data_IF_538840896386
#
_entry.id   IF_538840896386
#
_cell.length_a   1.000
_cell.length_b   1.000
_cell.length_c   1.000
_cell.angle_alpha   90.00
_cell.angle_beta   90.00
_cell.angle_gamma   90.00
#
_symmetry.space_group_name_H-M   'P 1'
#
loop_
_entity.id
_entity.type
_entity.pdbx_description
1 polymer ?
#
# COMPACT_ATOMS: atom_id res chain seq x y z
N UNK A 1 -27.26 8.54 -18.73
CA UNK A 1 -26.27 9.62 -18.02
C UNK A 1 -25.03 8.78 -18.06
N UNK A 2 -24.15 9.74 -18.56
CA UNK A 2 -22.92 9.76 -19.05
C UNK A 2 -21.83 9.49 -17.58
N UNK A 3 -21.18 8.98 -17.43
CA UNK A 3 -20.19 9.13 -16.43
C UNK A 3 -19.02 10.00 -16.52
N UNK A 4 -18.90 10.86 -16.26
CA UNK A 4 -17.91 12.16 -16.26
C UNK A 4 -16.57 11.41 -16.20
N UNK A 5 -15.77 11.61 -17.04
CA UNK A 5 -14.12 11.33 -17.47
C UNK A 5 -13.39 12.21 -16.64
N UNK A 6 -13.32 11.69 -15.78
CA UNK A 6 -11.39 12.64 -14.86
C UNK A 6 -10.24 11.97 -14.73
N UNK A 7 -10.29 12.21 -16.07
CA UNK A 7 -8.35 11.85 -16.12
C UNK A 7 -7.92 12.69 -16.26
N UNK A 8 -7.31 13.30 -15.03
CA UNK A 8 -6.32 14.29 -14.94
C UNK A 8 -4.70 13.68 -15.62
N UNK A 9 -4.66 13.94 -16.65
CA UNK A 9 -3.26 13.51 -17.31
C UNK A 9 -1.82 14.39 -15.86
N UNK A 10 -1.54 13.70 -15.62
CA UNK A 10 -0.25 13.49 -14.58
C UNK A 10 0.63 12.66 -15.52
N UNK A 11 1.07 14.03 -16.60
CA UNK A 11 2.69 13.86 -17.09
C UNK A 11 3.73 12.51 -16.39
N UNK A 12 3.24 11.36 -16.63
CA UNK A 12 4.40 10.08 -15.92
C UNK A 12 5.55 10.06 -16.14
N UNK A 13 6.82 10.10 -14.99
CA UNK A 13 8.10 10.08 -15.19
C UNK A 13 8.46 8.87 -15.80
N UNK A 14 9.25 9.04 -16.86
CA UNK A 14 9.64 8.01 -18.11
C UNK A 14 10.09 6.93 -16.99
N UNK A 15 10.53 6.91 -16.30
CA UNK A 15 10.93 5.43 -15.02
C UNK A 15 10.69 6.05 -13.66
N UNK A 16 9.71 5.34 -13.23
CA UNK A 16 9.28 5.18 -11.90
C UNK A 16 10.40 4.81 -11.43
N UNK A 17 11.68 5.37 -10.02
CA UNK A 17 11.84 4.57 -9.44
C UNK A 17 12.08 3.11 -8.88
N UNK A 18 13.05 2.77 -8.65
CA UNK A 18 12.40 1.33 -8.31
C UNK A 18 12.05 0.89 -6.82
N UNK A 19 11.51 0.06 -6.56
CA UNK A 19 11.10 -0.23 -4.81
C UNK A 19 11.89 0.04 -3.72
N UNK A 20 11.23 0.88 -2.99
CA UNK A 20 11.78 0.70 -1.79
C UNK A 20 11.57 -0.33 -0.99
N UNK A 21 12.53 -0.86 -0.06
CA UNK A 21 12.73 -2.09 0.58
C UNK A 21 12.96 -1.56 2.14
N UNK A 22 13.01 -2.11 3.50
CA UNK A 22 13.33 -2.43 3.88
C UNK A 22 14.18 -3.29 4.42
N UNK A 23 15.93 -3.07 4.59
CA UNK A 23 16.76 -3.87 4.53
C UNK A 23 17.75 -3.53 5.68
N UNK A 24 18.21 -5.05 6.67
CA UNK A 24 19.02 -4.39 8.12
C UNK A 24 18.62 -3.39 8.65
N UNK A 25 17.71 -3.49 9.28
CA UNK A 25 17.02 -2.10 9.79
C UNK A 25 17.24 -0.53 9.20
N UNK A 26 16.99 -0.82 7.88
CA UNK A 26 17.26 0.63 6.96
C UNK A 26 16.43 0.57 5.74
N UNK A 27 16.24 1.54 5.71
CA UNK A 27 15.60 1.88 4.19
C UNK A 27 16.84 1.66 2.93
N UNK A 28 16.14 1.20 1.64
CA UNK A 28 17.22 0.87 1.10
C UNK A 28 16.10 0.79 -0.76
N UNK A 29 16.77 1.09 -1.86
CA UNK A 29 15.97 1.07 -2.51
C UNK A 29 16.55 -0.03 -3.49
N UNK A 30 16.07 -0.68 -4.42
CA UNK A 30 16.91 -1.63 -5.50
C UNK A 30 16.21 -1.15 -6.96
N UNK A 31 17.21 -1.28 -7.82
CA UNK A 31 17.26 -0.69 -9.61
C UNK A 31 17.65 -1.63 -9.67
N UNK A 32 17.53 -2.08 -10.98
CA UNK A 32 18.56 -2.93 -11.85
C UNK A 32 19.78 -2.49 -12.30
N UNK A 33 20.28 -1.09 -12.40
CA UNK A 33 21.38 -0.56 -12.54
C UNK A 33 22.33 -0.70 -12.09
N UNK A 34 21.88 -0.52 -10.50
CA UNK A 34 22.84 -0.51 -9.05
C UNK A 34 22.43 -1.48 -8.23
N UNK A 35 21.48 -2.17 -8.14
CA UNK A 35 21.50 -3.08 -7.33
C UNK A 35 20.43 -2.72 -6.32
N UNK A 36 20.44 -3.21 -4.86
CA UNK A 36 20.33 -2.41 -3.79
C UNK A 36 21.45 -1.28 -2.90
N UNK A 37 20.59 -0.21 -2.80
CA UNK A 37 21.85 0.85 -2.43
C UNK A 37 20.55 1.82 -1.35
N UNK A 38 21.21 1.78 0.11
CA UNK A 38 20.65 2.52 0.83
C UNK A 38 20.12 4.00 0.35
N UNK A 39 18.84 4.37 1.05
CA UNK A 39 18.77 5.95 0.71
C UNK A 39 19.08 6.98 1.30
N UNK A 40 20.40 7.51 0.95
CA UNK A 40 20.91 8.94 1.19
C UNK A 40 20.25 9.74 2.57
N UNK A 41 20.46 9.65 3.28
CA UNK A 41 20.42 10.63 4.20
C UNK A 41 19.19 10.03 5.57
N UNK A 42 18.97 8.60 5.20
CA UNK A 42 17.80 8.10 6.06
C UNK A 42 18.92 7.39 7.14
N UNK A 43 18.26 7.93 8.61
CA UNK A 43 18.66 7.25 9.25
C UNK A 43 18.38 5.36 9.25
N UNK A 44 19.69 4.98 10.59
CA UNK A 44 19.03 3.37 11.10
C UNK A 44 18.08 3.45 11.87
N UNK A 45 17.23 2.37 11.68
CA UNK A 45 15.93 1.69 12.34
C UNK A 45 16.13 1.55 13.38
N UNK A 46 17.59 0.90 13.97
CA UNK A 46 17.95 0.09 15.07
C UNK A 46 16.76 0.41 16.11
N UNK A 47 16.51 -0.98 16.84
CA UNK A 47 15.30 -1.08 18.07
C UNK A 47 14.33 -1.23 17.52
N UNK A 48 14.28 -0.72 16.38
CA UNK A 48 12.35 -0.71 16.11
C UNK A 48 12.33 -1.77 15.56
N UNK A 49 10.68 -2.02 14.93
CA UNK A 49 10.29 -3.21 14.15
C UNK A 49 9.45 -2.07 12.87
N UNK A 50 10.26 -1.70 12.00
CA UNK A 50 10.32 -0.58 11.00
C UNK A 50 9.12 -1.95 10.06
N UNK A 51 8.00 -1.57 9.67
CA UNK A 51 7.04 -2.44 8.79
C UNK A 51 6.68 -1.75 7.94
N UNK A 52 6.06 -1.82 6.63
CA UNK A 52 5.05 -1.40 5.81
C UNK A 52 5.46 0.03 5.13
N UNK A 53 6.81 0.16 4.65
CA UNK A 53 6.95 1.32 4.34
C UNK A 53 5.88 1.86 3.63
N UNK A 54 5.38 3.63 3.60
CA UNK A 54 4.47 4.33 2.76
C UNK A 54 5.68 5.30 1.86
N UNK A 55 5.33 5.34 0.50
CA UNK A 55 6.15 6.46 -0.07
C UNK A 55 5.25 7.77 -0.80
N UNK A 56 5.19 8.83 -0.63
CA UNK A 56 4.59 9.99 -1.40
C UNK A 56 4.84 9.88 -3.18
N UNK A 57 3.86 10.03 -3.58
CA UNK A 57 4.51 10.83 -5.23
C UNK A 57 5.40 11.71 -5.12
N UNK A 58 6.17 11.34 -6.53
CA UNK A 58 7.04 13.07 -6.34
C UNK A 58 6.34 14.46 -6.27
N UNK A 59 6.16 15.64 -5.95
CA UNK A 59 5.97 16.78 -5.46
C UNK A 59 4.90 16.84 -4.51
N UNK A 60 4.72 15.78 -3.94
CA UNK A 60 3.44 15.61 -2.84
C UNK A 60 4.13 15.97 -1.64
N UNK A 61 3.06 17.26 -1.22
CA UNK A 61 3.69 18.05 0.73
C UNK A 61 3.30 16.74 1.75
N UNK A 62 4.19 15.75 1.82
CA UNK A 62 3.82 14.37 3.00
C UNK A 62 5.36 14.42 3.49
N UNK A 63 5.51 13.81 4.52
CA UNK A 63 6.95 12.90 4.74
C UNK A 63 7.13 11.91 3.23
N UNK A 64 8.78 12.20 3.21
CA UNK A 64 9.41 11.02 2.37
C UNK A 64 8.92 10.03 2.34
N UNK A 65 9.21 9.05 3.53
CA UNK A 65 8.73 7.77 3.50
C UNK A 65 7.99 7.78 5.44
N UNK A 66 7.04 6.89 5.46
CA UNK A 66 6.32 6.46 6.73
C UNK A 66 6.52 5.04 6.79
N UNK A 67 6.53 4.79 8.09
CA UNK A 67 6.69 3.30 8.29
C UNK A 67 5.86 3.15 9.40
N UNK A 68 5.18 1.87 9.44
CA UNK A 68 4.56 1.64 10.82
C UNK A 68 5.84 0.64 11.43
N UNK A 69 5.53 1.05 12.88
CA UNK A 69 6.36 0.44 14.20
C UNK A 69 5.62 -0.49 14.84
N UNK A 70 6.02 -1.61 14.91
CA UNK A 70 5.37 -2.70 16.15
C UNK A 70 3.75 -2.74 15.76
N UNK A 71 3.25 -2.29 14.62
CA UNK A 71 1.91 -1.80 14.37
C UNK A 71 1.06 -1.06 15.39
N UNK A 72 1.50 -0.26 16.19
CA UNK A 72 1.11 0.93 16.98
C UNK A 72 1.80 1.72 16.84
N UNK A 73 2.40 2.45 16.05
CA UNK A 73 3.12 3.99 15.71
C UNK A 73 3.25 4.10 14.17
N UNK A 74 2.86 5.40 13.62
CA UNK A 74 3.29 5.80 12.62
C UNK A 74 4.07 6.59 12.54
N UNK A 75 5.44 6.27 11.81
CA UNK A 75 6.72 7.50 12.35
C UNK A 75 7.33 7.82 10.76
N UNK A 76 8.10 9.05 10.45
CA UNK A 76 8.20 9.74 9.73
C UNK A 76 9.49 9.24 9.60
N UNK A 77 10.12 9.12 8.64
CA UNK A 77 11.80 8.57 8.38
C UNK A 77 11.94 9.74 7.13
N UNK A 78 12.94 10.81 8.21
CA UNK A 78 13.45 11.98 7.35
C UNK A 78 14.94 11.63 6.83
N UNK A 79 14.89 12.48 5.64
CA UNK A 79 16.11 12.39 4.64
C UNK A 79 17.23 13.07 4.97
N UNK A 80 17.55 13.71 6.24
CA UNK A 80 18.79 14.60 6.68
C UNK A 80 19.51 14.25 7.96
N UNK A 81 18.97 12.80 7.62
CA UNK A 81 19.09 11.89 9.38
C UNK A 81 19.00 12.12 10.58
N UNK A 82 18.07 13.19 10.78
CA UNK A 82 17.58 13.23 11.99
C UNK A 82 16.36 12.05 12.19
N UNK A 83 16.74 12.27 13.90
CA UNK A 83 15.40 10.83 14.46
C UNK A 83 13.96 10.21 13.73
N UNK A 84 13.39 9.27 13.08
CA UNK A 84 12.17 9.26 13.45
C UNK A 84 11.20 9.90 14.19
N UNK A 85 10.53 10.78 13.51
CA UNK A 85 9.12 11.26 15.01
C UNK A 85 8.30 10.51 14.61
N UNK A 86 7.27 10.35 15.80
CA UNK A 86 6.23 9.79 15.77
C UNK A 86 5.13 10.51 15.24
N UNK A 87 4.21 10.51 14.27
CA UNK A 87 3.08 11.36 13.74
C UNK A 87 2.00 10.20 14.70
N UNK A 88 1.62 9.29 14.51
CA UNK A 88 0.26 8.78 15.01
C UNK A 88 0.82 7.70 15.77
N UNK A 89 -0.26 7.22 16.97
CA UNK A 89 -0.12 6.44 17.84
C UNK A 89 -1.49 5.43 17.66
N UNK A 90 -1.59 4.56 17.64
CA UNK A 90 -2.58 3.54 17.93
C UNK A 90 -2.72 2.70 18.48
N UNK A 91 -3.71 1.21 17.72
CA UNK A 91 -3.49 -0.28 18.11
C UNK A 91 -3.19 -0.58 16.67
N UNK A 92 -3.13 -1.73 16.69
CA UNK A 92 -3.41 -2.60 15.32
C UNK A 92 -3.31 -1.60 13.93
N UNK A 93 -2.61 -1.04 13.80
CA UNK A 93 -2.65 -0.49 12.26
C UNK A 93 -2.38 -0.88 11.20
N UNK A 94 -3.66 -0.61 10.62
CA UNK A 94 -3.25 -1.33 9.02
C UNK A 94 -1.85 -0.62 8.86
N UNK A 95 -0.75 -1.34 7.68
CA UNK A 95 -0.29 -0.61 6.56
C UNK A 95 -0.51 0.74 6.34
N UNK A 96 0.23 1.66 6.34
CA UNK A 96 -0.14 3.03 5.94
C UNK A 96 0.04 3.04 4.48
N UNK A 97 -0.75 3.82 3.85
CA UNK A 97 -0.89 4.50 2.35
C UNK A 97 -0.73 6.14 2.21
N UNK A 98 -0.50 6.61 1.51
CA UNK A 98 -0.15 8.39 1.10
C UNK A 98 -0.92 8.94 -0.14
N UNK A 99 -1.95 9.85 0.35
CA UNK A 99 -2.41 10.11 -1.15
C UNK A 99 -1.65 10.88 -1.48
N UNK A 100 -2.19 11.48 -2.87
CA UNK A 100 -1.79 12.80 -3.89
C UNK A 100 -1.60 14.59 -2.89
N UNK A 101 -2.40 14.45 -1.95
CA UNK A 101 -2.78 15.42 -0.62
C UNK A 101 -2.46 15.41 0.50
N UNK A 102 -1.25 14.21 0.30
CA UNK A 102 -0.08 14.08 1.58
C UNK A 102 -1.33 13.92 3.04
N UNK A 103 -1.90 13.39 2.67
CA UNK A 103 -2.94 12.55 4.02
C UNK A 103 -2.10 10.81 3.87
N UNK A 104 -1.84 10.24 5.41
CA UNK A 104 -1.12 9.32 5.97
C UNK A 104 -2.29 8.98 6.45
N UNK A 105 -2.73 7.34 5.41
CA UNK A 105 -4.40 6.89 5.94
C UNK A 105 -3.65 5.17 6.74
N UNK A 106 -4.32 4.66 7.50
CA UNK A 106 -4.00 3.68 8.71
C UNK A 106 -5.80 3.93 8.94
N UNK A 107 -5.77 2.58 9.62
CA UNK A 107 -6.97 2.40 10.82
C UNK A 107 -6.35 2.06 12.15
N UNK A 108 -7.23 1.91 12.66
CA UNK A 108 -7.08 1.99 14.36
C UNK A 108 -7.75 0.20 15.17
N UNK A 109 -7.37 -0.18 15.43
CA UNK A 109 -7.89 -1.65 16.14
C UNK A 109 -8.49 -2.82 15.87
N UNK A 110 -8.50 -4.04 16.42
CA UNK A 110 -8.97 -5.11 15.62
C UNK A 110 -10.45 -5.29 14.92
N UNK A 111 -10.98 -4.13 15.80
CA UNK A 111 -12.76 -4.02 14.58
C UNK A 111 -12.61 -2.36 14.65
N UNK A 112 -12.48 -2.12 13.42
CA UNK A 112 -12.82 -1.05 12.43
C UNK A 112 -13.99 -0.41 12.35
N UNK A 113 -14.38 1.06 13.00
CA UNK A 113 -15.67 1.78 12.31
C UNK A 113 -14.94 2.76 12.19
N UNK A 114 -13.90 3.30 11.99
CA UNK A 114 -13.60 4.19 11.50
C UNK A 114 -12.53 4.47 10.70
N UNK A 115 -11.68 4.79 9.70
CA UNK A 115 -10.66 4.71 9.42
C UNK A 115 -10.14 6.34 9.29
N UNK A 116 -8.84 6.95 9.93
CA UNK A 116 -7.91 7.82 10.34
C UNK A 116 -7.10 8.15 9.13
N UNK A 117 -6.76 9.52 8.85
CA UNK A 117 -6.34 10.06 7.92
C UNK A 117 -5.49 11.23 8.68
N UNK A 118 -4.10 11.07 8.56
CA UNK A 118 -3.11 11.80 9.71
C UNK A 118 -2.18 12.98 8.41
N UNK A 119 -1.99 14.31 9.00
CA UNK A 119 -1.32 15.18 7.82
C UNK A 119 0.43 15.09 8.75
N UNK A 120 1.38 15.73 7.93
CA UNK A 120 2.66 16.04 8.69
C UNK A 120 2.94 16.67 9.68
N UNK A 121 1.66 17.37 10.02
CA UNK A 121 1.66 18.68 10.84
C UNK A 121 1.11 17.81 12.03
N UNK A 122 0.62 16.76 12.02
CA UNK A 122 0.00 16.38 13.37
C UNK A 122 -1.56 16.24 13.24
N UNK A 123 -2.39 16.39 12.35
CA UNK A 123 -3.32 17.25 12.08
C UNK A 123 -4.09 15.77 11.68
N UNK A 124 -4.87 15.24 12.33
CA UNK A 124 -5.65 14.01 12.45
C UNK A 124 -7.22 13.93 12.26
N UNK A 125 -7.69 13.16 10.81
CA UNK A 125 -8.85 13.42 10.63
C UNK A 125 -9.31 12.15 11.01
N UNK A 126 -10.71 11.64 11.61
CA UNK A 126 -11.37 10.14 11.66
C UNK A 126 -12.78 10.49 10.35
N UNK A 127 -12.56 9.92 9.98
CA UNK A 127 -13.93 9.25 8.78
C UNK A 127 -14.21 7.96 9.24
N UNK A 128 -15.94 8.39 9.11
CA UNK A 128 -17.04 7.21 9.03
C UNK A 128 -16.38 6.14 8.62
N UNK A 129 -16.61 4.79 9.18
CA UNK A 129 -16.59 3.69 8.23
C UNK A 129 -16.98 2.93 8.66
N UNK A 130 -18.69 2.97 9.51
CA UNK A 130 -19.45 2.02 9.99
C UNK A 130 -19.67 0.90 9.71
N UNK A 131 -19.93 1.20 8.24
CA UNK A 131 -19.82 -0.44 7.51
C UNK A 131 -18.45 -1.36 7.86
N UNK A 132 -17.60 -1.26 8.36
CA UNK A 132 -16.36 -2.08 9.05
C UNK A 132 -16.81 -2.63 10.37
N UNK A 133 -17.66 -2.03 11.10
CA UNK A 133 -18.14 -2.59 12.40
C UNK A 133 -18.12 -4.27 12.58
N UNK A 134 -17.27 -5.09 13.55
CA UNK A 134 -17.25 -6.42 13.29
C UNK A 134 -16.46 -6.27 12.75
N UNK A 135 -15.40 -6.17 11.62
CA UNK A 135 -14.30 -6.81 10.95
C UNK A 135 -12.98 -5.93 11.23
N UNK A 136 -11.79 -6.55 10.99
CA UNK A 136 -10.39 -6.43 11.39
C UNK A 136 -10.25 -5.77 9.73
N UNK A 137 -9.65 -4.51 9.76
CA UNK A 137 -8.76 -4.25 8.67
C UNK A 137 -7.42 -4.78 8.90
N UNK A 138 -7.44 -5.28 7.52
CA UNK A 138 -5.97 -5.27 6.77
C UNK A 138 -5.14 -4.48 6.41
N UNK A 139 -5.80 -3.97 5.19
CA UNK A 139 -5.06 -2.80 5.17
C UNK A 139 -6.12 -1.68 4.09
N UNK A 140 -5.89 -0.51 4.16
CA UNK A 140 -6.62 0.55 3.31
C UNK A 140 -5.63 1.41 2.37
N UNK A 141 -5.61 1.28 0.80
CA UNK A 141 -5.00 1.63 -0.31
C UNK A 141 -5.66 3.05 -0.60
N UNK A 142 -4.83 3.98 -0.94
CA UNK A 142 -5.62 5.04 -1.67
C UNK A 142 -4.92 4.82 -3.09
N UNK A 143 -6.05 5.07 -3.98
CA UNK A 143 -5.63 5.42 -5.43
C UNK A 143 -5.14 6.54 -5.63
N UNK A 144 -4.07 6.40 -6.94
CA UNK A 144 -3.32 7.69 -7.48
C UNK A 144 -3.95 9.07 -7.33
N UNK A 145 -5.22 8.95 -7.69
CA UNK A 145 -5.83 9.71 -7.82
C UNK A 145 -6.97 11.00 -6.22
N UNK A 146 -6.63 10.08 -5.16
CA UNK A 146 -6.95 10.11 -3.30
C UNK A 146 -8.36 10.51 -3.82
N UNK A 147 -9.28 10.31 -4.91
CA UNK A 147 -10.50 10.00 -4.66
C UNK A 147 -11.22 8.55 -4.88
N UNK A 148 -10.53 7.61 -4.29
CA UNK A 148 -10.33 6.41 -4.33
C UNK A 148 -9.91 5.54 -2.97
N UNK A 149 -10.29 4.24 -2.88
CA UNK A 149 -9.49 3.91 -1.73
C UNK A 149 -10.00 2.37 -1.76
N UNK A 150 -8.77 1.29 -1.71
CA UNK A 150 -9.57 -0.14 -1.47
C UNK A 150 -9.23 -0.63 -0.30
N UNK A 151 -10.05 -1.36 0.42
CA UNK A 151 -10.23 -1.91 1.93
C UNK A 151 -10.33 -3.13 1.90
N UNK A 152 -9.22 -4.09 2.65
CA UNK A 152 -9.03 -5.31 2.98
C UNK A 152 -9.46 -5.43 4.03
N UNK A 153 -10.85 -5.89 4.88
CA UNK A 153 -10.85 -6.61 5.47
C UNK A 153 -11.61 -7.76 5.94
N UNK A 154 -11.82 -7.85 7.64
CA UNK A 154 -11.56 -9.83 7.53
C UNK A 154 -13.18 -9.85 8.81
N UNK A 155 -13.94 -10.61 8.58
CA UNK A 155 -14.86 -11.71 9.71
C UNK A 155 -13.95 -12.72 10.18
N UNK A 156 -14.64 -13.63 11.14
CA UNK A 156 -13.68 -14.77 11.24
C UNK A 156 -13.91 -15.69 10.15
N UNK A 157 -14.68 -15.66 9.10
CA UNK A 157 -15.24 -16.62 8.05
C UNK A 157 -14.97 -16.12 6.63
N UNK A 158 -14.63 -14.67 6.87
CA UNK A 158 -14.53 -14.37 5.22
C UNK A 158 -13.86 -12.69 5.11
N UNK A 159 -13.20 -12.52 3.83
CA UNK A 159 -12.48 -11.57 3.99
C UNK A 159 -13.21 -10.48 2.31
N UNK A 160 -13.12 -9.44 2.91
CA UNK A 160 -14.42 -8.55 2.07
C UNK A 160 -13.11 -7.51 1.52
N UNK A 161 -12.82 -7.26 0.08
CA UNK A 161 -12.29 -6.10 -0.96
C UNK A 161 -13.10 -5.90 -1.18
N UNK A 162 -13.37 -4.58 -0.87
CA UNK A 162 -14.13 -3.34 -1.33
C UNK A 162 -13.14 -1.65 -1.19
N UNK A 163 -14.06 -1.41 -2.60
CA UNK A 163 -13.55 -0.58 -3.53
C UNK A 163 -14.59 0.78 -2.50
N UNK A 164 -14.12 1.98 -2.47
CA UNK A 164 -15.29 3.60 -1.63
C UNK A 164 -14.44 4.65 -2.42
N UNK A 165 -15.37 5.18 -2.69
CA UNK A 165 -14.91 6.49 -2.98
C UNK A 165 -14.69 7.70 -1.27
N UNK A 166 -13.62 8.85 -1.97
CA UNK A 166 -13.40 9.51 -1.00
C UNK A 166 -13.68 10.92 -0.98
N UNK A 167 -14.73 11.44 -0.27
CA UNK A 167 -15.55 12.42 0.01
C UNK A 167 -14.48 13.22 0.23
N UNK A 168 -14.11 14.60 -0.08
CA UNK A 168 -13.46 15.75 0.68
C UNK A 168 -13.58 16.95 0.13
N UNK A 169 -13.35 18.13 1.12
CA UNK A 169 -14.10 19.34 1.37
C UNK A 169 -13.13 20.39 -0.23
N UNK A 170 -12.68 21.82 0.17
CA UNK A 170 -12.80 22.44 -0.63
C UNK A 170 -10.84 22.41 -0.64
N UNK A 171 -10.52 22.27 0.10
CA UNK A 171 -8.87 22.28 0.42
C UNK A 171 -8.52 20.46 0.44
N UNK A 172 -8.84 19.88 -0.18
CA UNK A 172 -8.50 18.44 0.17
C UNK A 172 -8.78 17.57 1.61
N UNK A 173 -8.84 17.91 2.48
CA UNK A 173 -9.29 17.29 3.52
C UNK A 173 -10.49 16.32 3.37
N UNK A 174 -9.86 14.82 3.84
CA UNK A 174 -11.24 13.95 3.71
C UNK A 174 -12.39 14.21 4.78
N UNK A 175 -13.34 13.47 4.28
CA UNK A 175 -14.92 14.21 5.01
C UNK A 175 -15.45 12.83 4.98
N UNK A 176 -15.53 11.82 3.81
CA UNK A 176 -16.53 11.04 4.02
C UNK A 176 -16.04 9.65 3.24
N UNK A 177 -16.49 8.64 3.53
CA UNK A 177 -16.86 7.71 2.23
C UNK A 177 -17.90 7.27 1.97
N UNK A 178 -17.67 6.96 0.76
CA UNK A 178 -19.00 6.42 -0.33
C UNK A 178 -19.20 5.14 -0.08
N UNK A 179 -20.43 4.52 -0.62
CA UNK A 179 -20.53 3.12 -0.66
C UNK A 179 -19.98 2.31 -1.08
N UNK A 180 -19.29 1.09 -0.26
CA UNK A 180 -18.96 0.40 -0.64
C UNK A 180 -19.04 -0.65 -1.88
N UNK A 181 -18.37 -0.93 -2.57
CA UNK A 181 -18.17 -1.84 -3.86
C UNK A 181 -17.18 -2.85 -3.76
N UNK A 182 -18.01 -4.41 -3.39
CA UNK A 182 -17.61 -5.58 -3.64
C UNK A 182 -16.93 -5.52 -4.53
N UNK A 183 -15.48 -6.18 -4.20
CA UNK A 183 -14.66 -6.52 -5.58
C UNK A 183 -13.91 -7.74 -5.39
N UNK A 184 -13.63 -8.46 -6.15
CA UNK A 184 -12.68 -9.81 -6.03
C UNK A 184 -13.31 -10.28 -4.49
N UNK A 185 -14.31 -11.35 -5.36
CA UNK A 185 -15.22 -12.22 -4.40
C UNK A 185 -14.81 -13.29 -4.06
N UNK A 186 -13.99 -13.75 -5.61
CA UNK A 186 -13.44 -14.82 -5.99
C UNK A 186 -12.19 -15.17 -4.85
N UNK A 187 -11.92 -14.28 -4.12
CA UNK A 187 -10.70 -14.63 -2.88
C UNK A 187 -11.25 -15.21 -1.53
N UNK A 188 -10.21 -16.19 -0.82
CA UNK A 188 -10.49 -16.55 0.06
C UNK A 188 -9.61 -15.79 1.27
N UNK A 189 -8.81 -15.62 1.20
CA UNK A 189 -7.61 -14.63 2.03
C UNK A 189 -6.73 -13.46 1.38
N UNK A 190 -6.93 -12.76 1.68
CA UNK A 190 -5.59 -11.78 1.26
C UNK A 190 -4.50 -11.32 2.19
N UNK A 191 -3.24 -11.77 1.36
CA UNK A 191 -2.33 -11.15 2.68
C UNK A 191 -1.46 -9.96 2.66
N UNK A 192 -1.89 -9.09 0.95
CA UNK A 192 -1.33 -7.83 0.92
C UNK A 192 -1.58 -7.49 -0.42
N UNK A 193 -2.09 -6.23 -0.35
CA UNK A 193 -2.42 -5.43 -1.67
C UNK A 193 -1.96 -4.43 -2.11
N UNK A 194 -1.97 -3.53 -3.30
CA UNK A 194 -1.50 -2.47 -3.54
C UNK A 194 -2.26 -1.89 -4.98
N UNK A 195 -2.24 -0.85 -5.33
CA UNK A 195 -2.40 -0.30 -6.86
C UNK A 195 -1.50 -0.68 -7.38
N UNK A 196 -2.06 -0.65 -8.85
CA UNK A 196 -1.26 -0.83 -9.96
C UNK A 196 -1.75 -0.11 -11.28
N UNK A 197 -1.87 0.82 -11.17
CA UNK A 197 -2.23 1.76 -12.04
C UNK A 197 -3.73 2.53 -11.39
N UNK A 198 -4.18 3.03 -12.50
CA UNK A 198 -5.22 3.95 -12.08
C UNK A 198 -6.87 3.14 -11.72
N UNK A 199 -6.63 1.80 -13.15
CA UNK A 199 -7.99 0.97 -12.96
C UNK A 199 -7.50 -0.48 -12.64
N UNK A 200 -6.57 -0.69 -12.30
CA UNK A 200 -6.50 -2.13 -11.58
C UNK A 200 -5.61 -2.07 -10.51
N UNK A 201 -5.81 -3.32 -9.55
CA UNK A 201 -4.97 -3.71 -8.32
C UNK A 201 -3.94 -4.78 -7.95
N UNK A 202 -3.63 -4.70 -7.72
CA UNK A 202 -2.86 -6.59 -7.86
C UNK A 202 -2.66 -6.51 -6.03
N UNK A 203 -3.20 -8.42 -6.11
CA UNK A 203 -3.29 -8.54 -4.61
C UNK A 203 -2.80 -9.60 -4.24
N UNK A 204 -2.01 -10.45 -3.09
CA UNK A 204 -1.69 -11.53 -2.73
C UNK A 204 -2.71 -12.10 -2.18
N UNK A 205 -2.95 -13.49 -2.59
CA UNK A 205 -3.79 -14.43 -1.73
C UNK A 205 -4.38 -15.47 -2.32
N UNK A 206 -5.13 -15.97 -1.56
CA UNK A 206 -5.44 -17.34 -1.80
C UNK A 206 -7.29 -17.05 -2.78
N UNK A 207 -7.32 -18.37 -3.32
CA UNK A 207 -9.06 -18.05 -3.97
C UNK A 207 -9.91 -19.62 -3.14
N UNK A 208 -11.73 -19.07 -3.49
CA UNK A 208 -12.30 -19.85 -2.97
C UNK A 208 -12.36 -21.30 -3.42
N UNK A 209 -11.08 -21.34 -4.71
CA UNK A 209 -11.43 -22.55 -5.54
C UNK A 209 -10.00 -23.28 -5.21
N UNK A 210 -9.01 -22.24 -4.68
CA UNK A 210 -7.69 -23.07 -4.80
C UNK A 210 -6.91 -22.34 -3.44
N UNK A 211 -6.36 -22.91 -2.22
CA UNK A 211 -5.72 -22.44 -1.16
C UNK A 211 -4.06 -22.32 -1.34
N UNK A 212 -3.29 -22.28 -2.48
CA UNK A 212 -2.27 -21.81 -2.69
C UNK A 212 -2.16 -20.42 -3.04
N UNK A 213 -1.50 -19.42 -2.68
CA UNK A 213 -1.12 -18.24 -2.11
C UNK A 213 -0.30 -17.84 -3.89
N UNK A 214 -1.46 -16.95 -4.43
CA UNK A 214 -1.01 -16.45 -5.88
C UNK A 214 -0.90 -14.70 -6.09
N UNK A 215 -0.55 -14.17 -6.63
CA UNK A 215 -0.80 -13.10 -7.03
C UNK A 215 -2.13 -12.59 -8.27
N UNK A 216 -2.80 -11.93 -7.48
CA UNK A 216 -3.99 -11.90 -8.54
C UNK A 216 -3.89 -10.15 -9.28
N UNK A 217 -4.18 -10.26 -10.64
CA UNK A 217 -4.32 -8.76 -11.24
C UNK A 217 -5.52 -9.02 -11.39
N UNK A 218 -6.23 -7.77 -10.43
CA UNK A 218 -7.85 -7.40 -10.93
C UNK A 218 -8.12 -6.28 -11.13
N UNK A 219 -9.16 -6.07 -12.39
CA UNK A 219 -9.26 -5.21 -13.32
C UNK A 219 -10.93 -4.41 -12.31
N UNK A 220 -10.83 -3.02 -12.48
CA UNK A 220 -12.06 -2.63 -11.66
C UNK A 220 -12.71 -2.55 -13.16
N UNK A 221 -14.26 -3.22 -13.46
CA UNK A 221 -14.78 -3.49 -14.39
C UNK A 221 -14.11 -4.48 -15.89
N UNK A 222 -12.74 -4.87 -15.46
CA UNK A 222 -12.44 -5.85 -16.09
C UNK A 222 -12.48 -7.47 -16.37
N UNK A 223 -11.11 -8.10 -16.52
CA UNK A 223 -11.20 -9.55 -16.86
C UNK A 223 -10.20 -9.71 -15.59
N UNK A 224 -10.39 -9.94 -14.47
CA UNK A 224 -9.10 -10.77 -13.50
C UNK A 224 -8.32 -11.63 -14.26
N UNK A 225 -6.45 -11.78 -13.83
CA UNK A 225 -5.77 -12.39 -14.16
C UNK A 225 -4.87 -13.17 -13.08
N UNK A 226 -4.91 -14.11 -13.44
CA UNK A 226 -3.48 -14.50 -12.24
C UNK A 226 -1.99 -14.62 -12.82
N UNK A 227 -1.00 -14.32 -11.97
CA UNK A 227 0.37 -14.37 -12.51
C UNK A 227 1.23 -15.67 -11.95
N UNK A 228 2.28 -16.02 -12.72
CA UNK A 228 2.71 -17.38 -12.33
C UNK A 228 3.50 -17.54 -10.79
N UNK A 229 3.36 -18.49 -10.23
CA UNK A 229 3.56 -18.67 -8.72
C UNK A 229 5.03 -18.29 -8.30
N UNK A 230 4.92 -17.58 -7.56
CA UNK A 230 6.17 -17.14 -6.67
C UNK A 230 6.15 -18.37 -5.11
N UNK A 231 6.70 -19.12 -5.19
CA UNK A 231 6.71 -19.87 -3.53
C UNK A 231 6.79 -19.03 -2.06
N UNK A 232 6.13 -19.08 -1.53
CA UNK A 232 5.92 -18.89 -0.05
C UNK A 232 5.92 -16.92 -0.14
N UNK A 233 5.24 -16.42 -1.18
CA UNK A 233 5.37 -15.37 -1.32
C UNK A 233 4.07 -14.75 -0.28
N UNK A 234 5.09 -13.66 0.52
CA UNK A 234 4.07 -12.69 1.35
C UNK A 234 3.80 -11.44 1.23
N UNK A 235 4.24 -10.77 0.29
CA UNK A 235 4.09 -9.06 0.26
C UNK A 235 4.68 -8.87 -1.53
N UNK A 236 3.37 -7.75 -2.10
CA UNK A 236 3.59 -7.24 -3.28
C UNK A 236 3.59 -5.65 -3.28
N UNK A 237 4.45 -5.52 -4.26
CA UNK A 237 3.97 -3.95 -4.86
C UNK A 237 4.35 -3.56 -5.69
N UNK A 238 3.57 -2.75 -6.40
CA UNK A 238 3.44 -2.42 -8.11
C UNK A 238 4.07 -1.16 -8.46
N UNK A 239 4.66 -0.24 -9.31
CA UNK A 239 4.71 1.03 -9.98
C UNK A 239 3.18 1.59 -9.97
N UNK A 240 2.87 2.58 -10.35
CA UNK A 240 2.02 3.44 -11.21
C UNK A 240 1.50 3.34 -12.26
N UNK A 241 3.14 2.62 -13.32
CA UNK A 241 2.72 2.20 -14.75
C UNK A 241 1.95 1.06 -14.70
N UNK A 242 1.41 0.33 -14.00
CA UNK A 242 0.89 -1.37 -13.99
C UNK A 242 1.75 -2.26 -14.37
N UNK A 243 3.39 -1.44 -15.88
CA UNK A 243 4.09 -2.29 -15.88
C UNK A 243 5.40 -3.30 -15.16
N UNK A 244 5.48 -3.03 -13.88
CA UNK A 244 6.17 -3.21 -12.80
C UNK A 244 5.63 -3.94 -11.72
N UNK A 245 5.38 -5.08 -11.69
CA UNK A 245 4.72 -5.63 -10.14
C UNK A 245 6.27 -6.21 -9.43
N UNK A 246 6.31 -6.66 -8.43
CA UNK A 246 7.60 -7.35 -7.65
C UNK A 246 6.84 -7.58 -6.53
N UNK A 247 6.86 -9.05 -5.84
CA UNK A 247 7.07 -10.22 -5.13
C UNK A 247 7.67 -10.04 -4.27
N UNK A 248 7.78 -10.40 -2.81
CA UNK A 248 8.93 -10.64 -1.80
C UNK A 248 8.54 -11.82 -1.11
N UNK A 249 9.26 -12.98 -0.62
CA UNK A 249 8.90 -14.17 -0.17
C UNK A 249 9.36 -14.11 1.34
N UNK A 250 8.83 -15.25 2.26
CA UNK A 250 9.38 -15.24 3.36
C UNK A 250 10.84 -15.77 3.52
N UNK A 251 11.32 -16.08 2.64
CA UNK A 251 13.04 -16.11 2.68
C UNK A 251 13.66 -14.32 2.80
N UNK A 252 12.77 -13.72 2.71
CA UNK A 252 13.46 -11.94 2.24
C UNK A 252 14.49 -11.90 0.87
N UNK A 253 13.40 -12.82 -0.17
CA UNK A 253 14.11 -13.15 -1.40
C UNK A 253 12.97 -11.93 -2.49
N UNK A 254 13.60 -10.64 -3.03
CA UNK A 254 12.75 -10.11 -4.14
C UNK A 254 13.07 -10.76 -5.71
N UNK A 255 11.61 -11.00 -6.12
CA UNK A 255 11.16 -11.27 -7.09
C UNK A 255 10.93 -10.30 -8.43
N UNK A 256 11.44 -9.32 -9.02
CA UNK A 256 10.82 -8.93 -10.02
C UNK A 256 10.18 -9.78 -11.57
N UNK A 257 8.70 -8.78 -12.24
CA UNK A 257 8.52 -9.54 -13.55
C UNK A 257 9.49 -9.22 -14.11
N UNK A 258 9.72 -10.40 -15.02
CA UNK A 258 10.60 -10.07 -16.68
C UNK A 258 9.64 -11.01 -17.51
N UNK A 259 8.46 -9.96 -18.10
CA UNK A 259 7.61 -11.17 -19.47
C UNK A 259 7.07 -11.41 -19.03
N UNK A 260 6.95 -13.05 -18.84
CA UNK A 260 6.31 -13.96 -18.14
C UNK A 260 6.86 -14.70 -17.33
N UNK A 261 7.72 -14.59 -17.11
CA UNK A 261 8.95 -15.29 -16.08
C UNK A 261 8.99 -14.37 -14.48
N UNK A 262 9.25 -14.79 -13.50
CA UNK A 262 9.66 -14.36 -12.07
C UNK A 262 11.60 -14.24 -12.51
N UNK A 263 12.43 -13.13 -11.52
CA UNK A 263 13.31 -13.36 -11.92
C UNK A 263 13.89 -12.69 -10.28
N UNK A 264 14.00 -13.61 -9.56
CA UNK A 264 15.03 -13.07 -8.23
C UNK A 264 16.14 -12.35 -8.62
N UNK A 265 16.20 -11.01 -7.75
CA UNK A 265 16.95 -10.20 -8.29
C UNK A 265 17.95 -9.70 -6.68
N UNK A 266 17.55 -9.96 -5.34
CA UNK A 266 18.11 -9.54 -4.56
C UNK A 266 17.28 -10.48 -3.10
N UNK A 267 18.13 -10.29 -2.12
CA UNK A 267 18.18 -11.30 -0.93
C UNK A 267 18.21 -10.26 0.18
N UNK A 268 17.21 -10.73 1.13
CA UNK A 268 17.63 -9.86 2.93
C UNK A 268 16.83 -9.01 2.46
N UNK A 269 15.52 -8.45 2.04
CA UNK A 269 14.36 -7.53 2.16
C UNK A 269 13.21 -7.84 2.78
N UNK A 270 12.77 -7.24 3.14
CA UNK A 270 11.33 -7.09 3.10
C UNK A 270 10.43 -5.63 2.50
N UNK A 271 8.99 -5.76 2.84
CA UNK A 271 7.94 -4.74 2.80
C UNK A 271 8.03 -4.18 1.31
N UNK A 272 8.54 -4.45 0.21
CA UNK A 272 8.75 -3.68 -1.01
C UNK A 272 7.44 -2.70 -1.17
N UNK A 273 7.73 -1.29 -1.63
CA UNK A 273 6.86 -0.36 -1.54
C UNK A 273 7.05 0.40 -3.25
N UNK A 274 6.54 0.80 -4.17
CA UNK A 274 6.78 1.87 -5.21
C UNK A 274 5.73 3.18 -4.12
N UNK A 275 6.06 4.35 -4.73
CA UNK A 275 5.35 5.67 -4.49
C UNK A 275 3.80 5.54 -4.37
N UNK A 276 2.92 5.71 -3.56
CA UNK A 276 1.14 5.48 -3.25
C UNK A 276 1.11 5.06 -1.94
#
# INVERSE_FOLDING_TARGET
MAIPDFAVDLALPSSAPGPVVVSQEALARYSSATGLQQIPGTPTLGGRDPRHPAIPYEGVDAPRVVIADGGTSLLTVPDDGSEPTVLFTGEDLSPPSIDRYGFIWTTQGGIAHEIVAVRADGSLYRIDATWLEGRRVSSVRLAVDGARAVVVSNTEDRTFVELVGVGRDSLGRPRSLGEPLRIAEFLDEVLDSTWAGPVSLVILGTTVADDTVRVHRVSIGGLNTVLPLVADAVAVASSRNERSVVVTNSSGALYLRSGAAWQMVVTGIADPVYSG
#
